data_IF_026174927520
#
_entry.id   IF_026174927520
#
_cell.length_a   1.000
_cell.length_b   1.000
_cell.length_c   1.000
_cell.angle_alpha   90.00
_cell.angle_beta   90.00
_cell.angle_gamma   90.00
#
_symmetry.space_group_name_H-M   'P 1'
#
loop_
_entity.id
_entity.type
_entity.pdbx_description
1 polymer ?
#
# COMPACT_ATOMS: atom_id res chain seq x y z
N UNK A 1 -26.71 -4.71 11.54
CA UNK A 1 -26.85 -3.33 11.99
C UNK A 1 -25.29 -2.88 12.35
N UNK A 2 -24.70 -1.69 11.85
CA UNK A 2 -23.16 -1.66 11.93
C UNK A 2 -23.51 -0.79 13.23
N UNK A 3 -22.51 -0.89 14.18
CA UNK A 3 -22.35 0.08 15.51
C UNK A 3 -21.69 1.16 14.97
N UNK A 4 -22.48 2.12 15.01
CA UNK A 4 -21.31 3.79 14.76
C UNK A 4 -20.86 4.21 15.82
N UNK A 5 -20.26 3.49 17.09
CA UNK A 5 -19.53 3.80 17.99
C UNK A 5 -18.13 2.88 17.85
N UNK A 6 -18.19 2.03 16.93
CA UNK A 6 -17.16 1.45 16.62
C UNK A 6 -16.50 2.08 15.08
N UNK A 7 -17.16 1.90 14.60
CA UNK A 7 -17.02 2.76 13.28
C UNK A 7 -16.22 4.01 13.37
N UNK A 8 -17.05 4.93 14.23
CA UNK A 8 -16.29 5.77 14.58
C UNK A 8 -14.76 6.38 15.61
N UNK A 9 -14.76 4.85 16.73
CA UNK A 9 -13.48 4.57 16.91
C UNK A 9 -12.49 4.19 15.84
N UNK A 10 -12.66 3.64 14.91
CA UNK A 10 -12.27 3.48 13.55
C UNK A 10 -11.36 4.55 12.90
N UNK A 11 -12.36 5.37 12.56
CA UNK A 11 -12.15 6.75 12.06
C UNK A 11 -11.30 7.79 12.85
N UNK A 12 -11.50 7.57 14.07
CA UNK A 12 -10.74 8.73 15.14
C UNK A 12 -9.03 7.48 15.22
N UNK A 13 -9.09 6.23 15.11
CA UNK A 13 -7.56 6.22 14.98
C UNK A 13 -6.64 6.06 13.70
N UNK A 14 -7.62 6.72 12.65
CA UNK A 14 -6.93 7.15 11.73
C UNK A 14 -6.25 8.67 12.25
N UNK A 15 -6.76 9.20 13.00
CA UNK A 15 -6.42 10.89 13.17
C UNK A 15 -5.21 10.66 14.62
N UNK A 16 -4.46 9.53 15.02
CA UNK A 16 -3.41 9.43 15.86
C UNK A 16 -2.20 9.69 15.24
N UNK A 17 -1.44 10.33 15.84
CA UNK A 17 0.08 10.89 15.39
C UNK A 17 0.94 9.39 14.92
N UNK A 18 0.52 8.52 15.58
CA UNK A 18 1.59 7.10 15.21
C UNK A 18 0.82 6.95 14.27
N UNK A 19 -0.31 6.77 13.47
CA UNK A 19 -0.86 6.53 12.22
C UNK A 19 -0.36 6.44 10.68
N UNK A 20 0.13 5.47 9.99
CA UNK A 20 0.51 5.55 8.64
C UNK A 20 -0.42 6.40 7.97
N UNK A 21 -1.63 7.17 7.70
CA UNK A 21 -2.54 7.84 7.16
C UNK A 21 -1.98 9.55 6.91
N UNK A 22 -1.14 9.99 7.68
CA UNK A 22 -0.77 11.22 7.14
C UNK A 22 0.52 10.84 5.82
N UNK A 23 1.13 10.00 6.21
CA UNK A 23 2.16 9.57 5.26
C UNK A 23 1.52 8.75 4.01
N UNK A 24 0.15 7.93 4.28
CA UNK A 24 -0.12 7.86 3.19
C UNK A 24 -1.17 8.83 2.02
N UNK A 25 -1.41 9.63 3.36
CA UNK A 25 -2.46 11.38 2.72
C UNK A 25 -1.26 12.43 1.47
N UNK A 26 0.10 11.84 2.09
CA UNK A 26 1.08 12.45 1.32
C UNK A 26 1.34 12.23 0.34
N UNK A 27 1.56 10.51 0.10
CA UNK A 27 1.87 9.83 -1.07
C UNK A 27 0.18 9.90 -2.27
N UNK A 28 -0.93 9.81 -1.96
CA UNK A 28 -1.73 10.23 -2.62
C UNK A 28 -1.93 11.44 -3.15
N UNK A 29 -1.04 12.55 -2.70
CA UNK A 29 -0.82 14.03 -3.28
C UNK A 29 0.08 13.81 -4.45
N UNK A 30 0.70 13.06 -3.87
CA UNK A 30 1.89 12.70 -5.34
C UNK A 30 1.52 12.10 -6.20
N UNK A 31 0.76 10.85 -5.92
CA UNK A 31 -0.09 10.52 -7.08
C UNK A 31 -0.91 11.39 -7.81
N UNK A 32 -1.72 11.96 -7.34
CA UNK A 32 -2.78 13.13 -7.94
C UNK A 32 -1.70 13.99 -9.14
N UNK A 33 -1.05 14.80 -8.41
CA UNK A 33 0.03 15.23 -9.37
C UNK A 33 0.82 14.90 -10.81
N UNK A 34 1.33 13.15 -10.33
CA UNK A 34 1.62 12.35 -11.10
C UNK A 34 0.64 12.25 -12.24
N UNK A 35 -0.76 11.73 -11.86
CA UNK A 35 -1.62 11.45 -12.80
C UNK A 35 -2.48 12.58 -13.54
N UNK A 36 -2.27 13.96 -13.21
CA UNK A 36 -2.52 15.12 -13.83
C UNK A 36 -1.49 15.24 -14.96
N UNK A 37 -0.05 15.37 -14.87
CA UNK A 37 0.81 15.20 -15.52
C UNK A 37 0.84 14.25 -16.91
N UNK A 38 0.04 12.76 -16.47
CA UNK A 38 -0.26 12.19 -17.58
C UNK A 38 -1.41 12.36 -18.70
N UNK A 39 -1.90 13.45 -18.19
CA UNK A 39 -3.52 14.31 -18.71
C UNK A 39 -4.55 13.62 -18.59
N UNK A 40 -4.71 12.96 -17.92
CA UNK A 40 -5.63 12.19 -16.99
C UNK A 40 -7.02 13.18 -16.50
N UNK A 41 -8.16 13.12 -16.97
CA UNK A 41 -9.11 14.21 -16.39
C UNK A 41 -9.28 14.01 -15.05
N UNK A 42 -9.91 15.03 -14.21
CA UNK A 42 -10.28 15.19 -12.87
C UNK A 42 -11.19 13.30 -12.13
N UNK A 43 -11.84 13.25 -13.61
CA UNK A 43 -13.10 12.04 -12.85
C UNK A 43 -12.10 11.45 -12.64
N UNK A 44 -11.34 10.58 -14.04
CA UNK A 44 -10.46 9.70 -14.01
C UNK A 44 -10.09 9.28 -13.10
N UNK A 45 -8.92 10.56 -12.68
CA UNK A 45 -7.96 10.29 -11.37
C UNK A 45 -8.48 10.00 -10.25
N UNK A 46 -9.76 10.58 -9.86
CA UNK A 46 -10.73 9.94 -8.75
C UNK A 46 -10.79 8.42 -8.52
N UNK A 47 -11.41 8.17 -9.74
CA UNK A 47 -11.77 6.84 -10.30
C UNK A 47 -11.08 6.04 -9.55
N UNK A 48 -9.33 6.20 -10.62
CA UNK A 48 -8.30 5.36 -10.85
C UNK A 48 -8.04 5.55 -9.00
N UNK A 49 -8.47 6.00 -8.54
CA UNK A 49 -7.46 5.91 -6.95
C UNK A 49 -8.50 5.47 -6.39
N UNK A 50 -10.24 5.56 -6.35
CA UNK A 50 -11.24 4.67 -5.95
C UNK A 50 -11.00 3.34 -5.86
N UNK A 51 -10.94 2.75 -6.97
CA UNK A 51 -10.44 1.87 -7.63
C UNK A 51 -9.62 0.64 -7.27
N UNK A 52 -8.39 1.58 -7.75
CA UNK A 52 -7.00 0.84 -7.70
C UNK A 52 -6.80 0.78 -6.04
N UNK A 53 -7.03 1.74 -5.12
CA UNK A 53 -7.05 1.81 -3.51
C UNK A 53 -5.41 1.48 -3.14
N UNK A 54 -4.77 1.24 -4.20
CA UNK A 54 -3.13 0.88 -3.74
C UNK A 54 -2.35 1.93 -4.42
N UNK A 55 -1.17 2.45 -3.09
CA UNK A 55 -0.36 3.50 -3.68
C UNK A 55 0.61 2.76 -4.57
N UNK A 56 1.27 1.56 -4.68
CA UNK A 56 1.91 1.08 -6.04
C UNK A 56 1.79 0.50 -6.79
N UNK A 57 0.37 0.11 -6.84
CA UNK A 57 -0.19 -0.45 -8.14
C UNK A 57 -0.53 0.25 -8.76
N UNK A 58 -1.31 2.30 -8.45
CA UNK A 58 -1.42 3.02 -9.33
C UNK A 58 -0.25 3.95 -9.54
N UNK A 59 0.73 3.82 -9.32
CA UNK A 59 2.28 4.24 -9.64
C UNK A 59 2.86 3.05 -10.75
N UNK A 60 2.99 2.13 -10.68
CA UNK A 60 3.33 0.78 -11.29
C UNK A 60 2.12 1.09 -12.65
N UNK A 61 1.08 1.52 -12.43
CA UNK A 61 0.40 1.35 -13.84
C UNK A 61 0.49 2.96 -14.33
N UNK A 62 0.81 4.23 -13.73
CA UNK A 62 0.90 5.56 -14.19
C UNK A 62 2.36 5.41 -14.89
N UNK A 63 3.50 4.58 -14.91
CA UNK A 63 4.83 4.73 -15.52
C UNK A 63 4.70 3.95 -16.69
N UNK A 64 4.14 2.81 -16.23
CA UNK A 64 3.57 1.55 -17.63
C UNK A 64 2.57 2.57 -18.25
N UNK A 65 1.79 3.17 -18.41
CA UNK A 65 1.22 4.18 -19.09
C UNK A 65 1.74 5.02 -19.59
N UNK A 66 3.07 5.97 -19.56
CA UNK A 66 4.19 6.66 -19.51
C UNK A 66 5.18 6.14 -20.84
N UNK A 67 5.34 4.54 -20.54
CA UNK A 67 6.21 3.90 -21.45
C UNK A 67 5.18 3.09 -22.55
N UNK A 68 3.83 3.54 -22.68
CA UNK A 68 2.90 3.43 -23.85
C UNK A 68 3.22 1.71 -23.90
N UNK A 69 2.82 0.84 -22.94
CA UNK A 69 3.10 -0.64 -22.45
C UNK A 69 1.37 -0.80 -23.25
N UNK A 70 1.32 -2.15 -23.01
CA UNK A 70 0.50 -2.79 -23.52
C UNK A 70 -0.61 -2.91 -22.14
N UNK A 71 -2.06 -2.65 -22.47
CA UNK A 71 -3.21 -3.01 -21.54
C UNK A 71 -2.88 -3.96 -20.53
N UNK A 72 -3.13 -5.26 -21.69
CA UNK A 72 -2.62 -6.58 -20.88
C UNK A 72 -1.33 -6.21 -20.22
N UNK A 73 0.09 -5.83 -20.21
CA UNK A 73 0.85 -5.53 -19.22
C UNK A 73 0.88 -4.70 -18.09
N UNK A 74 0.00 -4.18 -18.52
CA UNK A 74 -0.35 -2.83 -17.12
C UNK A 74 -1.06 -3.92 -16.03
N UNK A 75 -1.90 -4.45 -16.69
CA UNK A 75 -2.85 -5.88 -15.83
C UNK A 75 -2.08 -6.55 -14.66
N UNK A 76 -1.05 -6.95 -15.31
CA UNK A 76 -0.60 -8.17 -15.12
C UNK A 76 0.98 -7.45 -14.01
N UNK A 77 1.39 -6.42 -14.49
CA UNK A 77 2.02 -5.69 -13.39
C UNK A 77 1.54 -5.11 -12.20
N UNK A 78 0.11 -4.44 -12.51
CA UNK A 78 -0.56 -3.91 -11.50
C UNK A 78 -0.51 -4.83 -10.28
N UNK A 79 -1.30 -6.26 -11.12
CA UNK A 79 -2.08 -7.64 -10.63
C UNK A 79 -1.12 -8.24 -9.72
N UNK A 80 0.12 -8.15 -9.88
CA UNK A 80 1.67 -9.35 -9.25
C UNK A 80 2.10 -8.42 -8.28
N UNK A 81 2.13 -6.73 -8.46
CA UNK A 81 2.67 -5.64 -7.56
C UNK A 81 1.26 -5.65 -6.17
N UNK A 82 0.13 -6.17 -6.68
CA UNK A 82 -1.11 -6.07 -5.57
C UNK A 82 -1.23 -7.24 -5.34
N UNK A 83 -0.59 -8.70 -5.78
CA UNK A 83 -0.55 -9.63 -4.89
C UNK A 83 -0.39 -10.02 -3.64
N UNK A 84 1.03 -8.90 -3.22
CA UNK A 84 1.65 -9.08 -2.04
C UNK A 84 0.42 -8.77 -0.95
N UNK A 85 -0.66 -8.01 -1.12
CA UNK A 85 -1.37 -7.92 -0.39
C UNK A 85 -2.12 -9.53 0.30
N UNK A 86 -2.32 -10.29 -0.48
CA UNK A 86 -2.92 -11.31 -0.28
C UNK A 86 -2.67 -12.52 0.89
N UNK A 87 -1.11 -12.23 1.38
CA UNK A 87 -0.93 -13.22 2.30
C UNK A 87 -1.33 -12.10 3.53
N UNK A 88 -1.43 -10.76 3.66
CA UNK A 88 -2.22 -9.71 4.33
C UNK A 88 -3.39 -9.86 4.68
N UNK A 89 -4.37 -10.19 4.23
CA UNK A 89 -6.01 -10.63 3.84
C UNK A 89 -5.75 -11.92 4.62
N UNK A 90 -5.31 -13.03 4.02
CA UNK A 90 -5.13 -14.39 4.62
C UNK A 90 -4.66 -14.49 6.32
N UNK A 91 -3.63 -13.76 7.02
CA UNK A 91 -3.34 -13.77 8.26
C UNK A 91 -4.74 -12.87 9.02
N UNK A 92 -5.26 -11.65 8.40
CA UNK A 92 -5.95 -11.12 9.33
C UNK A 92 -7.33 -11.25 9.35
N UNK A 93 -8.38 -12.09 8.14
CA UNK A 93 -9.46 -12.32 7.65
C UNK A 93 -9.99 -13.30 9.01
N UNK A 94 -9.59 -14.32 9.35
CA UNK A 94 -9.85 -15.81 10.15
C UNK A 94 -9.64 -15.17 11.44
N UNK A 95 -8.83 -13.89 11.95
CA UNK A 95 -9.26 -13.27 13.29
C UNK A 95 -10.00 -12.38 13.31
N UNK A 96 -10.89 -11.95 12.11
CA UNK A 96 -11.84 -10.96 12.14
C UNK A 96 -13.36 -12.01 11.94
N UNK A 97 -13.06 -12.87 11.29
CA UNK A 97 -14.57 -13.80 11.11
C UNK A 97 -14.99 -14.23 12.63
N UNK A 98 -16.40 -13.52 12.48
CA UNK A 98 -17.26 -14.23 13.69
C UNK A 98 -18.73 -14.38 12.83
N UNK A 99 -19.70 -15.59 13.56
CA UNK A 99 -20.73 -16.53 12.91
C UNK A 99 -21.79 -15.39 12.97
N UNK A 100 -22.07 -14.39 13.80
CA UNK A 100 -22.86 -13.82 13.46
C UNK A 100 -22.64 -12.30 12.90
N UNK A 101 -22.03 -12.27 11.96
CA UNK A 101 -22.02 -10.86 10.72
C UNK A 101 -22.46 -11.82 9.50
N UNK A 102 -22.98 -10.69 8.93
CA UNK A 102 -23.22 -10.93 7.36
C UNK A 102 -22.13 -11.34 6.01
N UNK A 103 -22.12 -12.42 5.56
CA UNK A 103 -21.15 -12.74 4.41
C UNK A 103 -20.54 -11.80 3.83
N UNK A 104 -22.02 -10.48 3.13
CA UNK A 104 -21.81 -9.12 2.47
C UNK A 104 -20.67 -8.32 3.09
N UNK A 105 -20.75 -8.11 4.19
CA UNK A 105 -19.92 -7.40 4.72
C UNK A 105 -18.28 -7.60 4.76
N UNK A 106 -17.77 -8.75 4.83
CA UNK A 106 -16.50 -9.31 4.39
C UNK A 106 -16.49 -9.34 3.02
N UNK A 107 -16.74 -9.47 1.90
CA UNK A 107 -16.83 -8.98 0.43
C UNK A 107 -16.38 -7.79 0.07
N UNK A 108 -17.22 -7.05 1.11
CA UNK A 108 -17.35 -5.52 0.99
C UNK A 108 -15.80 -4.65 1.75
N UNK A 109 -15.72 -5.43 2.47
CA UNK A 109 -14.14 -5.17 3.26
C UNK A 109 -13.43 -5.64 2.58
N UNK A 110 -13.11 -6.66 1.63
CA UNK A 110 -11.80 -6.74 1.01
C UNK A 110 -11.69 -5.76 -0.12
N UNK A 111 -12.80 -5.16 -0.52
CA UNK A 111 -12.01 -3.50 -1.09
C UNK A 111 -11.30 -2.46 -0.50
N UNK A 112 -11.49 -2.75 0.78
CA UNK A 112 -10.17 -2.11 1.92
C UNK A 112 -9.28 -2.81 2.38
N UNK A 113 -8.75 -3.60 1.61
CA UNK A 113 -7.37 -4.41 1.95
C UNK A 113 -6.09 -3.12 2.03
N UNK A 114 -5.28 -2.85 2.46
CA UNK A 114 -4.64 -1.59 2.41
C UNK A 114 -3.56 -2.36 3.74
N UNK A 115 -2.38 -1.88 3.41
CA UNK A 115 -1.39 -1.72 4.20
C UNK A 115 -1.24 -1.42 5.56
N UNK A 116 -1.93 -0.13 5.29
CA UNK A 116 -1.91 0.55 6.37
C UNK A 116 -3.17 0.68 7.90
N UNK A 117 -4.42 0.20 6.72
CA UNK A 117 -5.27 -0.19 7.08
C UNK A 117 -5.11 -1.75 8.40
N UNK A 118 -4.29 -2.99 7.47
CA UNK A 118 -3.95 -3.92 8.54
C UNK A 118 -3.15 -3.23 9.38
N UNK A 119 -2.01 -2.50 9.82
CA UNK A 119 -1.46 -2.18 10.64
C UNK A 119 -2.15 -1.60 11.77
N UNK A 120 -2.90 -0.93 11.59
CA UNK A 120 -3.65 -0.07 12.46
C UNK A 120 -4.49 -1.58 12.82
N UNK A 121 -5.09 -1.70 12.09
CA UNK A 121 -6.00 -2.96 13.41
C UNK A 121 -5.45 -4.52 13.60
N UNK A 122 -3.95 -4.81 12.62
CA UNK A 122 -3.45 -6.03 13.50
C UNK A 122 -2.48 -4.98 14.97
N UNK A 123 -2.29 -3.61 15.41
CA UNK A 123 -1.77 -2.96 16.58
C UNK A 123 -3.27 -2.86 17.62
N UNK A 124 -4.24 -2.71 17.12
CA UNK A 124 -5.82 -2.39 17.89
C UNK A 124 -6.43 -4.26 18.05
N UNK A 125 -6.06 -5.24 17.39
CA UNK A 125 -7.37 -6.37 17.64
C UNK A 125 -7.40 -6.39 18.78
N UNK A 126 -6.46 -6.85 19.59
CA UNK A 126 -6.78 -7.36 20.80
C UNK A 126 -7.57 -6.25 22.09
N UNK A 127 -7.64 -5.12 21.57
CA UNK A 127 -8.33 -4.34 22.53
C UNK A 127 -10.03 -4.48 22.01
N UNK A 128 -10.07 -5.00 20.79
CA UNK A 128 -11.65 -5.10 20.55
C UNK A 128 -12.38 -6.76 20.72
N UNK A 129 -13.58 -6.25 20.84
CA UNK A 129 -14.55 -7.61 21.14
C UNK A 129 -14.42 -7.87 19.98
N UNK A 130 -14.48 -9.67 19.48
CA UNK A 130 -14.25 -10.08 17.95
C UNK A 130 -15.77 -9.97 17.29
N UNK A 131 -16.73 -9.63 18.00
CA UNK A 131 -18.03 -9.31 17.66
C UNK A 131 -18.22 -7.93 16.47
N UNK A 132 -17.04 -7.41 16.74
CA UNK A 132 -17.18 -5.77 16.38
C UNK A 132 -15.90 -5.94 15.19
N UNK A 133 -14.97 -6.94 15.06
CA UNK A 133 -14.08 -6.12 14.62
C UNK A 133 -14.16 -5.58 13.43
N UNK A 134 -15.00 -6.01 12.70
CA UNK A 134 -15.38 -5.91 11.18
C UNK A 134 -15.62 -4.75 10.77
N UNK A 135 -17.16 -3.99 11.76
CA UNK A 135 -17.66 -3.00 11.78
C UNK A 135 -16.38 -1.55 11.92
N UNK A 136 -15.41 -2.00 12.83
CA UNK A 136 -14.29 -1.13 13.10
C UNK A 136 -13.18 -0.89 11.88
N UNK A 137 -13.28 -2.12 11.57
CA UNK A 137 -12.24 -2.63 9.48
C UNK A 137 -12.51 -1.50 8.92
N UNK A 138 -14.37 -1.64 8.77
CA UNK A 138 -14.71 -1.00 7.47
C UNK A 138 -14.88 0.71 8.40
N UNK A 139 -14.93 1.11 9.39
CA UNK A 139 -14.19 2.39 9.59
C UNK A 139 -12.84 3.19 9.38
N UNK A 140 -12.05 1.71 9.92
CA UNK A 140 -10.62 1.96 9.57
C UNK A 140 -10.40 2.55 7.73
N UNK A 141 -11.30 1.55 6.76
CA UNK A 141 -10.90 1.67 5.12
C UNK A 141 -11.55 2.72 5.08
N UNK A 142 -12.94 2.83 5.49
CA UNK A 142 -13.91 4.41 4.64
C UNK A 142 -12.81 5.16 4.89
N UNK A 143 -11.97 5.59 6.15
CA UNK A 143 -11.58 6.79 6.59
C UNK A 143 -10.00 6.95 5.92
N UNK A 144 -9.40 5.53 5.35
CA UNK A 144 -7.78 5.90 5.06
C UNK A 144 -8.38 6.20 3.26
N UNK A 145 -9.62 5.58 2.93
CA UNK A 145 -10.00 6.11 1.57
C UNK A 145 -10.11 7.23 1.01
N UNK A 146 -11.25 7.64 1.93
CA UNK A 146 -11.44 8.97 2.04
C UNK A 146 -10.17 9.93 2.26
N UNK A 147 -9.52 9.83 2.74
CA UNK A 147 -7.55 10.17 2.98
C UNK A 147 -7.18 10.51 1.62
N UNK A 148 -7.23 8.58 0.72
CA UNK A 148 -6.37 8.76 -0.45
C UNK A 148 -7.45 9.74 -1.41
N UNK A 149 -8.70 9.91 -1.77
CA UNK A 149 -9.10 10.34 -2.51
C UNK A 149 -9.03 11.88 -2.28
N UNK A 150 -9.12 12.87 -1.07
CA UNK A 150 -9.07 13.97 -0.49
C UNK A 150 -7.42 14.59 -1.16
N UNK A 151 -6.87 13.37 -0.98
CA UNK A 151 -4.83 13.61 -1.19
C UNK A 151 -4.72 13.86 -2.81
N UNK A 152 -5.49 13.02 -3.34
CA UNK A 152 -5.28 12.74 -5.03
C UNK A 152 -6.02 14.18 -5.27
N UNK A 153 -7.35 14.63 -4.98
CA UNK A 153 -7.44 15.66 -5.21
C UNK A 153 -6.73 16.83 -5.34
N UNK A 154 -6.55 17.22 -3.89
CA UNK A 154 -5.28 18.19 -3.65
C UNK A 154 -4.22 18.59 -4.75
N UNK A 155 -3.58 17.11 -4.79
CA UNK A 155 -2.13 16.74 -5.55
C UNK A 155 -2.62 17.11 -6.74
N UNK A 156 -3.72 17.19 -7.39
CA UNK A 156 -4.26 16.97 -8.80
C UNK A 156 -4.31 19.02 -9.23
N UNK A 157 -5.00 19.20 -7.71
CA UNK A 157 -5.17 21.16 -7.98
C UNK A 157 -3.70 21.10 -7.65
N UNK A 158 -3.34 21.32 -6.74
CA UNK A 158 -1.81 21.36 -6.59
C UNK A 158 -0.78 21.63 -7.79
N UNK A 159 -1.00 20.27 -8.87
CA UNK A 159 0.01 20.47 -9.71
C UNK A 159 -0.06 21.19 -10.57
N UNK A 160 -0.86 22.32 -11.09
CA UNK A 160 -1.00 23.39 -12.13
C UNK A 160 0.19 24.44 -11.05
N UNK A 161 0.29 24.52 -9.64
CA UNK A 161 1.30 25.81 -8.89
C UNK A 161 2.74 24.77 -8.61
N UNK A 162 2.79 23.58 -9.03
CA UNK A 162 3.86 22.55 -8.83
C UNK A 162 4.84 22.57 -9.73
N UNK A 163 6.53 23.12 -9.20
CA UNK A 163 7.48 23.78 -10.37
C UNK A 163 7.86 22.02 -10.89
N UNK A 164 8.90 22.06 -11.67
CA UNK A 164 9.46 20.26 -12.10
C UNK A 164 10.03 19.72 -10.88
N UNK A 165 10.73 20.56 -10.25
CA UNK A 165 11.80 20.17 -9.26
C UNK A 165 10.70 19.59 -8.28
N UNK A 166 9.81 20.18 -7.92
CA UNK A 166 8.54 19.76 -6.75
C UNK A 166 8.27 18.36 -7.35
N UNK A 167 7.78 18.27 -8.73
CA UNK A 167 7.62 16.72 -9.16
C UNK A 167 8.13 15.56 -9.20
N UNK A 168 9.68 16.12 -9.58
CA UNK A 168 10.65 15.05 -9.16
C UNK A 168 10.46 14.73 -7.47
N UNK A 169 10.79 15.10 -6.99
CA UNK A 169 10.33 15.17 -5.53
C UNK A 169 9.34 14.26 -5.05
N UNK A 170 8.67 14.44 -5.37
CA UNK A 170 7.58 13.58 -5.58
C UNK A 170 7.50 12.55 -5.71
N UNK A 171 7.74 12.10 -7.03
CA UNK A 171 8.29 10.82 -7.67
C UNK A 171 9.06 9.98 -6.46
N UNK A 172 10.13 10.55 -6.08
CA UNK A 172 11.00 9.99 -4.98
C UNK A 172 10.45 9.58 -3.79
N UNK A 173 9.07 10.15 -3.20
CA UNK A 173 8.32 10.22 -2.27
C UNK A 173 8.27 8.57 -2.04
N UNK A 174 7.54 8.05 -2.87
CA UNK A 174 7.02 6.45 -2.92
C UNK A 174 7.88 5.37 -2.65
N UNK A 175 9.12 5.50 -3.57
CA UNK A 175 10.16 4.66 -2.85
C UNK A 175 10.95 5.12 -1.41
N UNK A 176 10.80 5.61 -1.17
CA UNK A 176 11.12 6.60 0.55
C UNK A 176 9.95 6.33 1.42
N UNK A 177 8.78 6.22 1.05
CA UNK A 177 7.80 6.08 1.81
C UNK A 177 7.84 3.91 2.06
N UNK A 178 8.03 3.75 0.67
CA UNK A 178 8.46 2.04 1.18
C UNK A 178 9.72 1.56 2.23
N UNK A 179 10.67 1.97 1.84
CA UNK A 179 12.04 1.89 2.77
C UNK A 179 11.53 2.18 4.04
N UNK A 180 10.63 3.37 4.29
CA UNK A 180 10.56 3.72 5.97
C UNK A 180 9.38 2.69 6.35
N UNK A 181 8.77 1.93 5.87
CA UNK A 181 8.14 0.82 6.00
C UNK A 181 8.88 -0.77 6.47
N UNK A 182 9.52 -0.74 5.57
CA UNK A 182 9.72 -1.73 5.49
C UNK A 182 10.93 -1.98 6.83
N UNK A 183 12.05 -0.51 7.07
CA UNK A 183 12.68 -0.37 8.13
C UNK A 183 11.92 -0.49 8.93
N UNK A 184 10.55 0.18 8.96
CA UNK A 184 9.82 -0.19 10.62
C UNK A 184 9.29 -1.77 11.22
N UNK A 185 8.92 -2.32 9.59
CA UNK A 185 8.91 -3.79 9.78
C UNK A 185 10.08 -4.65 9.67
N UNK A 186 11.39 -4.19 10.17
CA UNK A 186 12.84 -4.99 10.28
C UNK A 186 12.61 -5.30 11.62
N UNK A 187 11.90 -6.35 12.32
CA UNK A 187 11.88 -6.90 13.27
C UNK A 187 12.48 -7.99 13.77
N UNK A 188 13.27 -8.53 13.10
CA UNK A 188 13.98 -9.68 13.11
C UNK A 188 14.92 -9.83 11.43
N UNK A 189 16.03 -10.44 12.17
CA UNK A 189 17.31 -10.32 11.55
C UNK A 189 16.95 -10.96 9.77
N UNK A 190 16.27 -11.73 9.43
CA UNK A 190 15.97 -12.24 8.25
C UNK A 190 15.47 -10.93 7.67
N UNK A 191 14.70 -9.80 7.91
CA UNK A 191 13.67 -9.06 7.63
C UNK A 191 15.24 -7.79 6.80
N UNK A 192 15.86 -7.27 8.21
CA UNK A 192 17.31 -6.75 7.56
C UNK A 192 17.73 -7.17 6.41
N UNK A 193 18.01 -8.71 6.71
CA UNK A 193 19.11 -8.96 5.75
C UNK A 193 18.26 -9.01 4.19
N UNK A 194 17.21 -9.58 4.24
CA UNK A 194 16.46 -9.51 3.19
C UNK A 194 16.33 -7.61 2.58
N UNK A 195 16.20 -6.49 2.90
CA UNK A 195 16.01 -5.21 2.83
C UNK A 195 17.12 -5.07 2.04
N UNK A 196 19.09 -5.08 3.06
CA UNK A 196 19.91 -5.17 2.77
C UNK A 196 20.63 -5.51 1.82
N UNK A 197 20.12 -6.78 1.46
CA UNK A 197 20.54 -7.43 -0.24
C UNK A 197 19.53 -7.14 -1.00
N UNK A 198 17.92 -6.68 -1.07
CA UNK A 198 17.45 -6.68 -1.68
C UNK A 198 17.64 -5.04 -2.79
N UNK A 199 18.37 -4.24 -1.67
CA UNK A 199 18.94 -2.61 -1.85
C UNK A 199 20.53 -2.61 -2.90
N UNK A 200 21.42 -3.88 -2.23
CA UNK A 200 22.73 -4.11 -3.42
C UNK A 200 22.25 -5.08 -4.89
N UNK A 201 21.69 -5.96 -4.26
CA UNK A 201 21.31 -6.76 -5.59
C UNK A 201 20.76 -6.10 -6.67
N UNK A 202 19.74 -5.58 -6.43
CA UNK A 202 18.65 -4.73 -7.18
C UNK A 202 19.44 -4.06 -8.32
N UNK A 203 19.84 -2.96 -8.04
CA UNK A 203 20.98 -2.11 -8.73
C UNK A 203 21.88 -3.20 -9.58
N UNK A 204 22.63 -3.60 -8.72
CA UNK A 204 23.83 -4.85 -9.39
C UNK A 204 23.18 -5.74 -10.55
N UNK A 205 22.07 -5.92 -10.77
CA UNK A 205 21.35 -6.83 -11.53
C UNK A 205 20.84 -5.92 -12.82
N UNK A 206 20.07 -4.76 -12.51
CA UNK A 206 19.91 -3.80 -13.20
C UNK A 206 21.18 -3.44 -14.30
N UNK A 207 22.14 -3.52 -13.95
CA UNK A 207 23.31 -3.25 -14.71
C UNK A 207 23.37 -4.67 -15.73
N UNK A 208 23.22 -5.86 -15.74
CA UNK A 208 23.29 -7.19 -16.23
C UNK A 208 21.96 -7.25 -17.27
N UNK A 209 20.70 -6.97 -16.73
CA UNK A 209 19.50 -7.03 -17.56
C UNK A 209 18.06 -6.36 -16.85
N UNK A 210 18.33 -5.08 -16.92
CA UNK A 210 17.04 -4.00 -16.81
C UNK A 210 15.72 -3.99 -16.28
N UNK A 211 15.08 -5.53 -17.30
CA UNK A 211 13.82 -6.21 -17.48
C UNK A 211 13.60 -7.02 -15.93
N UNK A 212 15.23 -7.88 -15.72
CA UNK A 212 14.86 -8.66 -14.80
C UNK A 212 15.44 -8.63 -13.13
N UNK A 213 15.87 -7.19 -13.26
CA UNK A 213 17.07 -7.05 -12.21
C UNK A 213 15.88 -6.77 -11.07
N UNK A 214 14.69 -6.91 -11.01
CA UNK A 214 13.65 -6.61 -9.52
C UNK A 214 13.59 -8.18 -9.86
N UNK A 215 13.21 -8.89 -9.94
CA UNK A 215 13.00 -10.34 -10.34
C UNK A 215 13.98 -11.25 -9.60
N UNK A 216 15.08 -10.91 -10.27
CA UNK A 216 16.44 -11.73 -9.57
C UNK A 216 16.79 -11.64 -8.56
N UNK A 217 16.80 -10.28 -8.23
CA UNK A 217 17.40 -9.15 -7.03
C UNK A 217 16.33 -9.91 -6.01
N UNK A 218 15.26 -9.83 -6.09
CA UNK A 218 14.04 -10.54 -5.32
C UNK A 218 14.08 -11.87 -4.79
N UNK A 219 14.40 -12.61 -6.01
CA UNK A 219 14.32 -14.48 -5.68
C UNK A 219 15.84 -14.27 -5.38
N UNK A 220 16.90 -13.82 -5.41
CA UNK A 220 18.66 -14.06 -4.85
C UNK A 220 18.42 -13.53 -3.39
N UNK A 221 18.03 -12.00 -3.11
CA UNK A 221 18.02 -11.49 -1.84
C UNK A 221 17.10 -12.38 -0.97
N UNK A 222 15.95 -12.68 -1.14
CA UNK A 222 15.54 -13.64 -0.18
C UNK A 222 16.00 -14.30 -0.08
N UNK A 223 16.18 -15.28 -0.94
CA UNK A 223 16.65 -16.78 -1.09
C UNK A 223 17.64 -17.07 0.36
N UNK A 224 18.63 -16.04 0.00
CA UNK A 224 19.75 -16.04 0.83
C UNK A 224 19.61 -15.62 2.58
N UNK A 225 18.67 -14.44 2.19
CA UNK A 225 17.88 -14.14 4.00
C UNK A 225 17.58 -15.47 4.28
N UNK A 226 16.34 -16.20 3.34
CA UNK A 226 15.83 -17.10 4.36
C UNK A 226 16.65 -17.97 5.02
N UNK A 227 17.59 -18.66 4.01
CA UNK A 227 18.56 -19.58 4.77
C UNK A 227 19.76 -19.06 5.94
N UNK A 228 19.94 -17.64 5.33
CA UNK A 228 20.55 -16.75 7.00
C UNK A 228 20.39 -16.85 7.94
N UNK A 229 18.66 -17.08 7.70
CA UNK A 229 17.49 -16.67 8.72
C UNK A 229 17.08 -18.07 9.84
N UNK A 230 17.40 -18.78 9.13
CA UNK A 230 16.97 -20.76 9.58
C UNK A 230 18.25 -21.19 10.34
N UNK A 231 19.60 -20.40 9.80
CA UNK A 231 20.93 -20.63 10.25
C UNK A 231 21.03 -20.08 12.03
N UNK A 232 19.92 -18.72 11.63
CA UNK A 232 20.42 -17.96 13.12
C UNK A 232 19.42 -18.40 14.16
N UNK A 233 18.89 -19.23 14.25
CA UNK A 233 17.29 -19.78 15.06
C UNK A 233 17.92 -21.14 15.02
N UNK A 234 19.04 -21.22 15.44
CA UNK A 234 19.57 -22.90 16.77
C UNK A 234 20.00 -21.92 17.84
#
# INVERSE_FOLDING_TARGET
MINTKYFLGGYKSILKADSPAIALGACFVAIGALLKNLGFNIQESIFSTMLTYALPGSLVMAESLLIGASLLNIFLAVFFVNARLYPMAVSLFPLMMHKSQPKWKYYFSCHFIAVSAWLIMKNNYKNIPKQHRIDYWIGIGSATWTVAVIGTLIGFFLCDYLNKDILIGLAIINPIYFLCMMIEASKTSQIIISIILGLILGPAFYFFSPEWSILLGGVAGGTIAYLTGELNVK
#
